data_IF_833365529544
#
_entry.id   IF_833365529544
#
_cell.length_a   1.000
_cell.length_b   1.000
_cell.length_c   1.000
_cell.angle_alpha   90.00
_cell.angle_beta   90.00
_cell.angle_gamma   90.00
#
_symmetry.space_group_name_H-M   'P 1'
#
loop_
_entity.id
_entity.type
_entity.pdbx_description
1 polymer ?
#
# COMPACT_ATOMS: atom_id res chain seq x y z
N UNK A 1 -14.46 -3.66 -8.81
CA UNK A 1 -13.20 -4.40 -8.06
C UNK A 1 -12.44 -2.72 -7.13
N UNK A 2 -12.57 -3.19 -5.48
CA UNK A 2 -11.98 -1.95 -5.04
C UNK A 2 -10.46 -1.95 -4.78
N UNK A 3 -9.91 -1.29 -3.84
CA UNK A 3 -8.18 -1.32 -3.44
C UNK A 3 -8.33 -0.37 -2.25
N UNK A 4 -7.67 -1.09 -1.07
CA UNK A 4 -7.39 -0.65 -0.15
C UNK A 4 -6.15 0.36 -0.18
N UNK A 5 -5.94 1.93 0.25
CA UNK A 5 -4.91 2.21 0.11
C UNK A 5 -4.19 2.57 1.50
N UNK A 6 -3.13 1.78 2.02
CA UNK A 6 -2.82 1.43 3.00
C UNK A 6 -1.43 2.11 3.18
N UNK A 7 -0.49 2.29 3.45
CA UNK A 7 0.62 3.16 3.46
C UNK A 7 0.96 4.25 4.84
N UNK A 8 1.96 4.82 4.04
CA UNK A 8 2.32 6.15 4.70
C UNK A 8 1.53 7.26 4.50
N UNK A 9 1.33 7.65 5.72
CA UNK A 9 0.57 8.75 5.52
C UNK A 9 1.40 10.61 6.26
N UNK A 10 1.43 11.40 7.25
CA UNK A 10 2.33 11.66 7.03
C UNK A 10 2.83 12.90 6.03
N UNK A 11 1.68 13.57 6.06
CA UNK A 11 1.34 14.45 4.51
C UNK A 11 1.94 13.69 3.45
N UNK A 12 2.18 12.51 3.32
CA UNK A 12 2.53 11.85 2.05
C UNK A 12 1.23 12.40 0.91
N UNK A 13 1.65 12.29 -0.18
CA UNK A 13 0.91 12.82 -1.52
C UNK A 13 0.38 11.59 -2.22
N UNK A 14 1.58 10.49 -1.77
CA UNK A 14 1.23 9.46 -3.08
C UNK A 14 0.00 8.99 -3.02
N UNK A 15 -1.49 8.99 -2.62
CA UNK A 15 -2.57 8.51 -2.40
C UNK A 15 -2.97 9.93 -3.74
N UNK A 16 -2.71 10.87 -3.27
CA UNK A 16 -3.51 11.65 -4.67
C UNK A 16 -2.47 11.95 -5.52
N UNK A 17 -1.39 11.04 -6.09
CA UNK A 17 -0.98 10.84 -7.00
C UNK A 17 -1.36 9.52 -7.94
N UNK A 18 -1.82 8.62 -7.08
CA UNK A 18 -2.13 7.65 -7.59
C UNK A 18 -3.30 7.68 -7.78
N UNK A 19 -4.58 8.23 -7.02
CA UNK A 19 -5.92 8.15 -7.37
C UNK A 19 -6.05 8.60 -8.61
N UNK A 20 -5.81 9.50 -9.25
CA UNK A 20 -6.26 9.93 -10.57
C UNK A 20 -5.66 9.15 -11.72
N UNK A 21 -4.83 7.95 -11.62
CA UNK A 21 -4.32 7.01 -12.43
C UNK A 21 -5.18 5.40 -12.38
N UNK A 22 -6.00 5.62 -11.46
CA UNK A 22 -6.92 4.42 -11.29
C UNK A 22 -8.56 4.78 -11.68
N UNK A 23 -8.84 3.53 -12.21
CA UNK A 23 -9.96 3.08 -13.29
C UNK A 23 -10.85 2.54 -12.32
N UNK A 24 -10.49 1.62 -10.65
CA UNK A 24 -10.95 0.95 -10.19
C UNK A 24 -11.50 2.06 -9.11
N UNK A 25 -12.40 1.12 -8.23
CA UNK A 25 -12.77 1.81 -6.83
C UNK A 25 -11.68 1.65 -5.64
N UNK A 26 -11.69 2.68 -4.72
CA UNK A 26 -10.78 2.41 -3.90
C UNK A 26 -11.25 3.34 -2.04
N UNK A 27 -10.65 2.51 -1.60
CA UNK A 27 -11.10 3.06 0.07
C UNK A 27 -9.35 3.68 0.35
N UNK A 28 -9.64 5.01 0.77
CA UNK A 28 -8.59 5.70 1.52
C UNK A 28 -8.75 5.85 2.70
N UNK A 29 -8.01 5.48 3.70
CA UNK A 29 -8.29 5.27 5.15
C UNK A 29 -7.70 6.74 5.75
N UNK A 30 -6.55 7.31 5.20
CA UNK A 30 -6.74 9.03 5.88
C UNK A 30 -7.70 9.12 6.08
N UNK A 31 -8.07 9.75 7.44
CA UNK A 31 -9.33 10.29 8.09
C UNK A 31 -8.38 11.79 8.84
N UNK A 32 -9.23 12.67 8.92
CA UNK A 32 -8.80 13.73 10.05
C UNK A 32 -8.60 13.51 11.48
N UNK A 33 -10.42 12.70 11.88
CA UNK A 33 -9.71 12.16 13.35
C UNK A 33 -9.73 10.78 13.24
N UNK A 34 -9.30 10.21 13.93
CA UNK A 34 -8.94 8.80 14.57
C UNK A 34 -9.95 8.46 15.74
N UNK A 35 -11.27 8.44 14.97
CA UNK A 35 -12.19 7.78 15.61
C UNK A 35 -12.42 6.73 15.72
N UNK A 36 -12.56 5.56 17.19
CA UNK A 36 -13.37 4.23 16.94
C UNK A 36 -13.81 4.13 15.58
N UNK A 37 -15.07 4.44 15.45
CA UNK A 37 -15.82 3.89 14.12
C UNK A 37 -14.07 3.97 13.08
N UNK A 38 -13.75 5.24 12.81
CA UNK A 38 -12.91 5.37 11.86
C UNK A 38 -12.07 3.90 12.16
N UNK A 39 -11.34 3.38 12.90
CA UNK A 39 -10.96 2.32 12.91
C UNK A 39 -11.53 1.06 12.82
N UNK A 40 -12.74 0.91 12.87
CA UNK A 40 -13.64 -0.34 12.91
C UNK A 40 -14.07 -0.17 11.00
N UNK A 41 -13.79 0.59 10.66
CA UNK A 41 -13.93 0.88 9.36
C UNK A 41 -12.88 0.55 8.28
N UNK A 42 -11.70 1.40 8.93
CA UNK A 42 -10.67 0.75 8.13
C UNK A 42 -10.32 -0.63 8.44
N UNK A 43 -10.79 -1.26 9.09
CA UNK A 43 -9.97 -2.76 9.91
C UNK A 43 -11.23 -3.98 8.60
N UNK A 44 -12.61 -3.70 8.30
CA UNK A 44 -13.53 -4.01 7.94
C UNK A 44 -13.14 -3.91 6.17
N UNK A 45 -12.40 -2.55 5.97
CA UNK A 45 -12.28 -2.43 4.51
C UNK A 45 -10.65 -3.16 4.10
N UNK A 46 -9.81 -3.14 5.37
CA UNK A 46 -8.37 -4.05 4.72
C UNK A 46 -9.36 -5.55 4.54
N UNK A 47 -10.48 -6.48 5.24
CA UNK A 47 -10.61 -7.77 4.73
C UNK A 47 -10.76 -7.35 3.59
N UNK A 48 -11.96 -7.10 3.40
CA UNK A 48 -13.14 -6.58 2.41
C UNK A 48 -12.98 -6.23 0.61
N UNK A 49 -11.40 -4.95 0.74
CA UNK A 49 -11.47 -4.79 -0.45
C UNK A 49 -10.83 -6.11 -1.33
N UNK A 50 -10.85 -6.22 -2.49
CA UNK A 50 -10.11 -6.99 -3.39
C UNK A 50 -8.59 -7.11 -3.35
N UNK A 51 -8.55 -5.73 -3.44
CA UNK A 51 -6.67 -6.01 -3.29
C UNK A 51 -6.53 -5.02 -2.28
N UNK A 52 -5.22 -5.23 -1.03
CA UNK A 52 -4.59 -4.19 -0.28
C UNK A 52 -3.33 -3.96 -1.22
N UNK A 53 -3.19 -2.49 -1.02
CA UNK A 53 -1.98 -2.02 -1.28
C UNK A 53 -1.14 -1.21 -0.04
N UNK A 54 -0.16 -1.37 0.09
CA UNK A 54 0.77 -0.71 0.86
C UNK A 54 1.92 0.15 0.21
N UNK A 55 1.76 1.25 0.39
CA UNK A 55 2.68 2.06 0.01
C UNK A 55 3.91 2.35 1.15
N UNK A 56 5.06 2.44 1.12
CA UNK A 56 6.19 2.91 2.26
C UNK A 56 7.22 4.32 1.08
N UNK A 57 7.04 5.24 2.26
CA UNK A 57 7.53 6.05 1.70
C UNK A 57 8.81 6.91 2.56
N UNK A 58 9.96 7.39 2.50
CA UNK A 58 10.65 8.53 3.83
C UNK A 58 10.02 9.23 4.19
N UNK A 59 8.95 9.59 4.40
CA UNK A 59 8.01 10.33 5.40
C UNK A 59 7.72 9.14 6.31
N UNK A 60 7.81 8.03 5.88
CA UNK A 60 7.19 7.07 7.31
C UNK A 60 7.85 7.32 9.11
N UNK A 61 6.85 7.35 9.63
CA UNK A 61 7.52 7.45 11.12
C UNK A 61 7.05 6.39 12.01
N UNK A 62 5.89 5.97 11.80
CA UNK A 62 5.21 4.72 12.70
C UNK A 62 5.49 3.29 11.19
N UNK A 63 5.42 2.32 12.13
CA UNK A 63 6.43 1.28 11.31
C UNK A 63 5.27 -0.29 10.78
N UNK A 64 3.80 0.52 11.37
CA UNK A 64 2.83 -0.51 11.51
C UNK A 64 1.99 -0.81 10.27
N UNK A 65 2.27 -0.13 9.25
CA UNK A 65 1.81 -0.54 8.14
C UNK A 65 2.53 -1.82 7.30
N UNK A 66 3.89 -1.94 7.25
CA UNK A 66 5.28 -2.83 7.47
C UNK A 66 4.41 -4.31 7.95
N UNK A 67 4.24 -4.02 9.07
CA UNK A 67 3.21 -5.24 9.85
C UNK A 67 2.31 -5.67 9.09
N UNK A 68 1.24 -4.80 8.87
CA UNK A 68 0.03 -5.07 8.31
C UNK A 68 0.41 -5.81 6.74
N UNK A 69 1.43 -5.00 5.98
CA UNK A 69 1.86 -5.46 4.66
C UNK A 69 2.54 -6.92 5.01
N UNK A 70 2.92 -7.34 5.62
CA UNK A 70 3.58 -8.58 6.24
C UNK A 70 2.48 -9.99 6.20
N UNK A 71 2.07 -9.33 7.37
CA UNK A 71 0.38 -10.50 7.69
C UNK A 71 -0.02 -10.63 6.66
N UNK A 72 -0.76 -9.68 5.87
CA UNK A 72 -1.76 -9.87 4.64
C UNK A 72 -0.96 -10.73 3.28
N UNK A 73 0.44 -10.41 3.30
CA UNK A 73 1.15 -11.39 2.43
C UNK A 73 1.34 -12.66 2.78
N UNK A 74 1.46 -13.20 3.82
CA UNK A 74 0.83 -14.28 4.55
C UNK A 74 -0.18 -15.18 4.06
N UNK A 75 -1.31 -14.36 4.57
CA UNK A 75 -2.93 -14.10 4.57
C UNK A 75 -3.02 -14.34 3.25
N UNK A 76 -3.39 -13.39 2.64
CA UNK A 76 -4.10 -13.29 1.29
C UNK A 76 -3.04 -12.66 0.12
N UNK A 77 -2.13 -13.64 0.13
CA UNK A 77 -0.51 -12.87 -1.15
C UNK A 77 -1.27 -12.23 -2.31
N UNK A 78 -2.36 -12.99 -3.26
CA UNK A 78 -2.65 -12.76 -4.52
C UNK A 78 -3.87 -11.12 -4.18
N UNK A 79 -3.97 -10.49 -3.46
CA UNK A 79 -4.84 -9.18 -2.56
C UNK A 79 -3.81 -8.57 -2.07
N UNK A 80 -2.97 -8.94 -1.71
CA UNK A 80 -1.18 -7.86 -1.20
C UNK A 80 -0.97 -6.99 -2.32
N UNK A 81 -0.45 -6.14 -2.34
CA UNK A 81 0.73 -5.42 -3.35
C UNK A 81 0.99 -4.42 -2.19
N UNK A 82 2.86 -4.43 -2.09
CA UNK A 82 3.76 -3.93 -2.00
C UNK A 82 4.30 -2.89 -2.50
N UNK A 83 4.76 -1.70 -2.15
CA UNK A 83 5.80 -0.59 -2.85
C UNK A 83 6.48 0.28 -1.92
N UNK A 84 7.65 0.33 -2.21
CA UNK A 84 8.34 1.74 -1.50
C UNK A 84 8.44 2.31 -2.32
N UNK A 85 8.67 3.46 -2.43
CA UNK A 85 9.00 4.69 -2.93
C UNK A 85 10.20 5.52 -2.49
N UNK A 86 11.08 5.65 -2.79
CA UNK A 86 12.66 6.24 -2.50
C UNK A 86 12.75 7.26 -2.55
N UNK A 87 11.77 8.22 -2.90
CA UNK A 87 12.18 9.79 -2.75
C UNK A 87 10.39 9.90 -2.15
N UNK A 88 10.26 11.45 -1.42
CA UNK A 88 9.31 12.01 -0.92
C UNK A 88 9.40 13.10 -0.66
N UNK A 89 9.32 14.19 -1.80
CA UNK A 89 9.36 15.45 -1.60
C UNK A 89 10.67 15.81 -0.96
N UNK A 90 11.66 15.18 -1.76
CA UNK A 90 13.23 15.40 -1.22
C UNK A 90 13.72 14.66 -0.47
N UNK A 91 12.60 13.77 0.53
CA UNK A 91 13.17 12.97 1.60
C UNK A 91 13.60 11.41 1.27
N UNK A 92 14.35 11.27 1.61
CA UNK A 92 15.21 9.80 1.42
C UNK A 92 15.13 8.90 2.34
N UNK A 93 15.55 7.51 2.15
CA UNK A 93 15.70 6.68 3.23
C UNK A 93 17.67 6.22 3.27
N UNK A 94 17.53 6.89 5.03
CA UNK A 94 18.83 6.38 5.05
C UNK A 94 19.67 4.96 4.27
N UNK A 95 20.53 4.68 3.83
CA UNK A 95 21.28 3.14 3.57
C UNK A 95 21.01 2.17 4.39
N UNK A 96 20.78 1.97 5.54
CA UNK A 96 19.89 1.34 6.82
C UNK A 96 19.17 0.72 6.69
N UNK A 97 18.02 1.87 6.21
CA UNK A 97 16.42 1.43 5.82
C UNK A 97 16.27 1.17 4.76
N UNK A 98 17.00 1.17 3.60
CA UNK A 98 16.94 1.06 1.96
C UNK A 98 17.27 -0.92 2.41
N UNK A 99 18.60 -1.37 2.79
CA UNK A 99 18.48 -2.21 3.24
C UNK A 99 17.35 -3.14 4.28
N UNK A 100 16.48 -2.68 4.81
CA UNK A 100 15.91 -3.23 5.54
C UNK A 100 14.38 -3.07 4.54
N UNK A 101 14.14 -2.45 3.96
CA UNK A 101 13.45 -2.64 2.87
C UNK A 101 13.39 -3.27 1.82
N UNK A 102 14.64 -3.81 1.63
CA UNK A 102 14.71 -4.42 0.37
C UNK A 102 14.76 -5.92 0.95
N UNK A 103 15.21 -6.35 2.53
CA UNK A 103 14.57 -7.40 2.72
C UNK A 103 13.06 -7.78 3.04
N UNK A 104 12.06 -6.45 3.48
CA UNK A 104 11.23 -6.97 3.48
C UNK A 104 10.29 -6.59 2.07
N UNK A 105 10.75 -6.03 1.06
CA UNK A 105 10.25 -6.34 -0.21
C UNK A 105 10.26 -8.20 -1.12
N UNK A 106 12.02 -8.55 -0.24
CA UNK A 106 11.70 -10.13 -1.09
C UNK A 106 10.95 -10.66 -0.10
N UNK A 107 10.92 -10.98 1.16
CA UNK A 107 9.99 -11.76 2.40
C UNK A 107 8.82 -11.39 1.87
N UNK A 108 8.59 -10.75 1.39
CA UNK A 108 6.91 -10.30 0.48
C UNK A 108 6.34 -11.00 -0.44
N UNK A 109 7.58 -10.43 -1.87
CA UNK A 109 7.92 -11.58 -2.57
C UNK A 109 7.48 -12.64 -2.20
N UNK A 110 8.57 -13.24 -1.26
CA UNK A 110 8.72 -15.22 -1.15
C UNK A 110 7.22 -15.30 -0.90
N UNK A 111 6.36 -14.75 -0.42
CA UNK A 111 5.04 -15.03 0.15
C UNK A 111 4.06 -15.40 -1.22
N UNK A 112 4.85 -14.89 -2.46
CA UNK A 112 3.79 -14.59 -3.50
C UNK A 112 2.66 -13.70 -3.71
N UNK A 113 2.85 -12.83 -2.97
CA UNK A 113 2.50 -10.95 -3.15
C UNK A 113 3.18 -9.89 -3.94
N UNK A 114 2.32 -9.51 -4.69
CA UNK A 114 3.33 -8.86 -5.81
C UNK A 114 3.84 -7.22 -4.78
N UNK A 115 5.28 -6.99 -5.59
CA UNK A 115 5.78 -6.08 -5.59
C UNK A 115 6.19 -4.85 -6.64
N UNK A 116 5.77 -4.11 -6.39
CA UNK A 116 5.75 -3.04 -7.33
C UNK A 116 7.00 -1.64 -7.11
N UNK A 117 7.64 -0.92 -8.17
CA UNK A 117 8.38 0.19 -7.63
C UNK A 117 8.03 1.26 -8.00
N UNK A 118 6.50 1.21 -8.90
CA UNK A 118 6.54 2.69 -9.23
C UNK A 118 4.70 2.98 -8.67
N UNK A 119 4.27 3.91 -8.72
CA UNK A 119 2.79 4.14 -8.85
C UNK A 119 1.94 3.53 -9.95
N UNK A 120 3.05 4.06 -11.27
CA UNK A 120 2.41 3.63 -12.42
C UNK A 120 2.49 2.21 -12.73
N UNK A 121 3.59 1.67 -12.07
CA UNK A 121 2.75 -0.08 -12.46
C UNK A 121 1.94 -0.35 -11.60
N UNK A 122 1.92 0.06 -10.09
CA UNK A 122 0.72 -0.20 -9.59
C UNK A 122 -0.70 0.15 -10.01
N UNK A 123 -0.93 1.46 -10.70
CA UNK A 123 -2.04 1.71 -11.41
C UNK A 123 -2.19 0.96 -12.89
N UNK A 124 -1.64 0.44 -13.42
CA UNK A 124 -1.30 -0.48 -14.92
C UNK A 124 -2.04 -1.71 -14.41
N UNK A 125 -1.03 -2.31 -13.08
CA UNK A 125 -1.82 -3.63 -12.93
C UNK A 125 -3.37 -3.70 -12.28
N UNK A 126 -3.36 -2.85 -11.66
CA UNK A 126 -5.05 -2.81 -10.96
C UNK A 126 -5.98 -1.98 -11.81
N UNK A 127 -5.99 -1.55 -12.65
CA UNK A 127 -6.61 -1.37 -14.04
C UNK A 127 -6.95 -2.24 -14.71
N UNK A 128 -5.47 -3.26 -14.93
CA UNK A 128 -5.71 -4.47 -16.04
C UNK A 128 -6.72 -5.57 -15.67
N UNK A 129 -6.64 -5.96 -14.06
CA UNK A 129 -7.30 -6.66 -13.18
C UNK A 129 -8.68 -5.86 -13.20
N UNK A 130 -8.94 -4.52 -13.17
CA UNK A 130 -10.32 -4.22 -12.80
C UNK A 130 -11.07 -4.47 -14.60
N UNK A 131 -10.26 -4.85 -15.47
CA UNK A 131 -11.23 -5.03 -16.82
C UNK A 131 -11.38 -6.96 -16.83
N UNK A 132 -10.56 -7.76 -15.90
CA UNK A 132 -10.65 -9.24 -16.17
C UNK A 132 -11.95 -9.66 -15.42
N UNK A 133 -13.06 -10.11 -16.27
CA UNK A 133 -14.39 -10.73 -15.55
C UNK A 133 -13.92 -11.73 -14.24
N UNK A 134 -14.50 -11.66 -13.34
CA UNK A 134 -14.21 -13.09 -12.08
C UNK A 134 -14.95 -14.07 -12.73
#
# INVERSE_FOLDING_TARGET
MDVFLGGTCNNSEWRDELIPLLNCDYFNPVVDDWTEDAQKLELQKRIECDFVLYVITPKMTGVYSLVEATDDSNKRPQRTIFCVLTNDDGNEFTESQLKSLEMTKNLIRNNNARVFDTLQDIASFLNYMNLVPN
#
